data_IF_028256756852
#
_entry.id   IF_028256756852
#
_cell.length_a   1.000
_cell.length_b   1.000
_cell.length_c   1.000
_cell.angle_alpha   90.00
_cell.angle_beta   90.00
_cell.angle_gamma   90.00
#
_symmetry.space_group_name_H-M   'P 1'
#
loop_
_entity.id
_entity.type
_entity.pdbx_description
1 polymer ?
#
# COMPACT_ATOMS: atom_id res chain seq x y z
N UNK A 1 -17.90 -18.56 -2.86
CA UNK A 1 -18.38 -17.35 -2.81
C UNK A 1 -17.31 -16.92 -2.12
N UNK A 2 -16.64 -15.85 -3.22
CA UNK A 2 -15.29 -14.91 -2.66
C UNK A 2 -15.73 -13.59 -2.27
N UNK A 3 -15.12 -13.29 -0.81
CA UNK A 3 -14.88 -11.99 -0.32
C UNK A 3 -14.15 -11.18 -1.30
N UNK A 4 -15.01 -9.75 -2.08
CA UNK A 4 -13.66 -8.54 -2.47
C UNK A 4 -13.74 -7.56 -1.73
N UNK A 5 -12.67 -6.81 -1.79
CA UNK A 5 -12.53 -5.58 -1.30
C UNK A 5 -12.79 -4.68 -1.94
N UNK A 6 -13.65 -3.65 -1.59
CA UNK A 6 -14.04 -2.76 -2.71
C UNK A 6 -13.21 -1.45 -2.39
N UNK A 7 -12.62 -0.82 -1.41
CA UNK A 7 -12.01 0.14 -1.40
C UNK A 7 -10.97 0.41 -0.12
N UNK A 8 -9.71 0.30 -0.17
CA UNK A 8 -8.41 0.47 1.13
C UNK A 8 -7.45 0.97 0.46
N UNK A 9 -6.63 1.52 1.76
CA UNK A 9 -5.50 2.24 1.25
C UNK A 9 -4.30 1.52 1.95
N UNK A 10 -2.96 0.97 1.94
CA UNK A 10 -1.84 0.88 2.60
C UNK A 10 -1.20 1.98 2.80
N UNK A 11 -1.00 2.64 4.11
CA UNK A 11 -0.15 4.03 4.00
C UNK A 11 1.07 3.24 4.85
N UNK A 12 2.73 4.02 4.61
CA UNK A 12 3.91 3.95 5.07
C UNK A 12 3.93 4.52 6.39
N UNK A 13 4.93 4.46 7.58
CA UNK A 13 4.70 4.80 8.55
C UNK A 13 4.72 6.40 8.55
N UNK A 14 4.65 6.83 9.75
CA UNK A 14 5.29 8.04 10.09
C UNK A 14 6.51 8.92 9.88
N UNK A 15 7.51 7.54 10.53
CA UNK A 15 8.41 8.11 10.57
C UNK A 15 9.00 7.72 9.29
N UNK A 16 10.19 8.35 8.37
CA UNK A 16 10.52 8.08 6.89
C UNK A 16 12.38 8.08 7.08
N UNK A 17 12.75 6.85 7.13
CA UNK A 17 14.47 6.54 6.79
C UNK A 17 14.53 6.44 5.54
N UNK A 18 14.81 7.94 5.07
CA UNK A 18 15.08 8.71 4.04
C UNK A 18 16.78 7.78 3.25
N UNK A 19 17.37 7.34 3.82
CA UNK A 19 18.50 6.70 3.53
C UNK A 19 18.70 5.53 2.35
N UNK A 20 18.97 5.83 1.55
CA UNK A 20 19.36 5.07 0.12
C UNK A 20 19.96 3.48 0.29
N UNK A 21 19.41 2.32 -0.03
CA UNK A 21 19.87 1.31 -0.08
C UNK A 21 21.23 0.77 -0.76
N UNK A 22 21.84 -0.53 -1.08
CA UNK A 22 23.03 -0.16 -1.95
C UNK A 22 22.43 -0.36 -3.61
N UNK A 23 21.19 -0.39 -3.46
CA UNK A 23 20.15 -0.16 -5.26
C UNK A 23 19.57 1.22 -5.34
N UNK A 24 20.12 2.20 -4.03
CA UNK A 24 19.43 3.67 -4.38
C UNK A 24 18.12 3.97 -4.30
N UNK A 25 17.21 3.05 -3.18
CA UNK A 25 15.68 2.51 -2.68
C UNK A 25 16.28 3.27 -1.35
N UNK A 26 15.21 4.26 -1.00
CA UNK A 26 14.85 4.48 0.01
C UNK A 26 14.69 4.08 0.81
N UNK A 27 14.93 3.50 2.13
CA UNK A 27 14.39 2.96 2.98
C UNK A 27 13.13 2.31 3.56
N UNK A 28 12.36 3.10 3.68
CA UNK A 28 11.03 3.52 3.95
C UNK A 28 10.05 3.11 2.20
N UNK A 29 10.34 2.99 1.44
CA UNK A 29 10.12 2.84 0.64
C UNK A 29 9.64 1.34 -0.02
N UNK A 30 11.17 0.75 0.58
CA UNK A 30 11.32 -0.65 0.75
C UNK A 30 10.64 -1.27 1.36
N UNK A 31 10.48 -0.98 2.42
CA UNK A 31 9.79 -1.31 4.12
C UNK A 31 8.15 -1.07 3.76
N UNK A 32 7.70 -0.11 2.75
CA UNK A 32 6.11 0.15 2.55
C UNK A 32 5.97 -1.12 1.60
N UNK A 33 7.40 -1.21 0.53
CA UNK A 33 6.56 -2.30 -0.69
C UNK A 33 6.42 -3.68 0.59
N UNK A 34 7.57 -4.23 1.20
CA UNK A 34 7.15 -5.19 2.19
C UNK A 34 5.99 -5.48 3.24
N UNK A 35 5.57 -4.14 3.30
CA UNK A 35 4.33 -4.04 3.97
C UNK A 35 2.74 -4.20 3.06
N UNK A 36 2.91 -3.92 1.60
CA UNK A 36 2.33 -3.95 0.67
C UNK A 36 2.13 -5.74 0.19
N UNK A 37 3.70 -6.44 0.35
CA UNK A 37 3.34 -7.54 -0.12
C UNK A 37 2.96 -9.02 1.03
N UNK A 38 3.23 -8.67 1.95
CA UNK A 38 2.63 -9.03 3.68
C UNK A 38 0.88 -9.16 3.20
N UNK A 39 0.22 -7.82 2.96
CA UNK A 39 -0.86 -7.48 3.02
C UNK A 39 -1.64 -8.56 1.91
N UNK A 40 -1.25 -7.86 0.58
CA UNK A 40 -1.58 -9.36 -0.45
C UNK A 40 -1.07 -10.52 -0.30
N UNK A 41 -0.11 -10.70 0.72
CA UNK A 41 0.23 -12.26 0.79
C UNK A 41 -1.13 -13.17 1.70
N UNK A 42 -1.73 -12.24 2.60
CA UNK A 42 -2.59 -12.43 3.57
C UNK A 42 -4.24 -12.02 2.99
N UNK A 43 -4.46 -11.40 2.12
CA UNK A 43 -5.87 -10.93 1.09
C UNK A 43 -5.99 -12.58 0.43
N UNK A 44 -4.24 -13.34 -0.03
CA UNK A 44 -5.04 -14.33 -1.00
C UNK A 44 -4.93 -15.95 -0.11
N UNK A 45 -4.20 -15.88 1.01
CA UNK A 45 -4.40 -16.49 2.06
C UNK A 45 -6.28 -16.54 2.61
N UNK A 46 -6.74 -15.81 2.79
CA UNK A 46 -8.04 -15.47 3.28
C UNK A 46 -8.85 -15.76 2.03
N UNK A 47 -8.77 -16.02 0.92
CA UNK A 47 -9.22 -16.35 -0.19
C UNK A 47 -10.29 -14.77 -0.90
N UNK A 48 -9.07 -13.80 -0.18
CA UNK A 48 -9.78 -12.72 -0.60
C UNK A 48 -9.49 -12.19 -2.21
N UNK A 49 -10.12 -11.52 -2.93
CA UNK A 49 -9.92 -10.90 -3.89
C UNK A 49 -10.16 -9.81 -4.68
N UNK A 50 -8.84 -9.22 -4.88
CA UNK A 50 -8.70 -7.66 -5.35
C UNK A 50 -8.97 -7.28 -7.09
N UNK A 51 -9.77 -6.11 -7.56
CA UNK A 51 -9.09 -5.45 -8.34
C UNK A 51 -7.61 -5.03 -9.22
N UNK A 52 -6.70 -6.24 -9.77
CA UNK A 52 -5.68 -5.84 -10.25
C UNK A 52 -5.60 -4.09 -10.96
N UNK A 53 -6.69 -3.92 -11.86
CA UNK A 53 -6.26 -2.94 -12.86
C UNK A 53 -7.32 -2.15 -12.38
N UNK A 54 -7.96 -1.58 -11.27
CA UNK A 54 -8.50 -0.83 -10.14
C UNK A 54 -7.07 -0.27 -9.44
N UNK A 55 -6.14 -1.23 -8.94
CA UNK A 55 -5.38 -0.72 -7.89
C UNK A 55 -3.74 0.27 -7.94
N UNK A 56 -3.81 1.26 -7.69
CA UNK A 56 -2.45 2.16 -7.35
C UNK A 56 -1.44 1.57 -6.51
N UNK A 57 -0.24 1.75 -6.83
CA UNK A 57 0.48 1.56 -6.06
C UNK A 57 1.65 2.43 -6.40
N UNK A 58 2.79 2.45 -4.92
CA UNK A 58 3.88 3.52 -5.00
C UNK A 58 3.27 5.06 -5.12
N UNK A 59 1.89 5.59 -4.72
CA UNK A 59 1.59 6.86 -5.06
C UNK A 59 1.93 7.78 -3.47
N UNK A 60 2.16 9.15 -3.79
CA UNK A 60 2.00 9.72 -2.56
C UNK A 60 0.72 10.20 -2.33
N UNK A 61 -0.19 9.97 -2.53
CA UNK A 61 -1.99 10.23 -2.53
C UNK A 61 -2.65 9.67 -3.47
N UNK A 62 -3.51 9.23 -2.40
CA UNK A 62 -4.69 8.59 -3.45
C UNK A 62 -6.37 9.11 -2.77
N UNK A 63 -7.44 9.08 -3.88
CA UNK A 63 -8.32 8.97 -3.56
C UNK A 63 -9.55 7.99 -3.51
N UNK A 64 -9.72 7.43 -2.05
CA UNK A 64 -11.01 6.38 -1.49
C UNK A 64 -11.88 7.08 -0.57
N UNK A 65 -12.77 6.75 -1.15
CA UNK A 65 -14.18 7.10 -0.70
C UNK A 65 -14.80 8.27 -0.36
N UNK A 66 -13.88 9.48 -1.70
CA UNK A 66 -14.36 10.42 -1.64
C UNK A 66 -13.30 11.19 -0.75
N UNK A 67 -12.39 10.76 0.19
CA UNK A 67 -10.97 11.44 0.91
C UNK A 67 -9.89 11.18 0.07
N UNK A 68 -9.00 12.57 0.05
CA UNK A 68 -7.23 12.46 -0.27
C UNK A 68 -6.70 11.91 0.57
N UNK A 69 -6.32 10.64 0.70
CA UNK A 69 -5.67 10.18 1.53
C UNK A 69 -3.86 10.45 1.43
N UNK A 70 -3.07 10.59 2.04
CA UNK A 70 -1.86 11.30 2.04
C UNK A 70 -1.27 11.04 3.21
N UNK A 71 0.17 11.73 3.28
CA UNK A 71 1.17 11.22 4.30
C UNK A 71 0.77 11.86 5.49
N UNK A 72 0.01 13.59 4.95
CA UNK A 72 -0.83 14.34 6.40
C UNK A 72 -1.72 14.02 6.59
N UNK A 73 -2.65 12.54 6.23
CA UNK A 73 -3.74 12.54 6.64
C UNK A 73 -4.82 11.61 5.79
N UNK A 74 -6.33 12.10 6.04
CA UNK A 74 -7.13 11.79 4.98
C UNK A 74 -7.90 13.11 4.73
#
# INVERSE_FOLDING_TARGET
MGLFIDDGCIKGGLDKDERENNAGIRNFVLNHIEDVVEILTTLKHTGMTINASKCNFGVSKVEIVGFICSEEGR
#
